data_IF_902874936249
#
_entry.id   IF_902874936249
#
_cell.length_a   1.000
_cell.length_b   1.000
_cell.length_c   1.000
_cell.angle_alpha   90.00
_cell.angle_beta   90.00
_cell.angle_gamma   90.00
#
_symmetry.space_group_name_H-M   'P 1'
#
loop_
_entity.id
_entity.type
_entity.pdbx_description
1 polymer ?
#
# COMPACT_ATOMS: atom_id res chain seq x y z
N UNK A 1 7.87 -3.49 -0.91
CA UNK A 1 7.70 -2.43 0.32
C UNK A 1 7.80 -2.65 1.60
N UNK A 2 9.43 -2.77 1.80
CA UNK A 2 9.86 -2.96 3.40
C UNK A 2 8.76 -3.01 4.19
N UNK A 3 8.88 -3.91 5.54
CA UNK A 3 8.08 -3.85 6.48
C UNK A 3 8.03 -2.44 7.17
N UNK A 4 9.08 -1.90 7.05
CA UNK A 4 9.63 -0.59 7.63
C UNK A 4 8.63 0.71 7.45
N UNK A 5 7.65 0.37 6.03
CA UNK A 5 7.70 1.74 5.06
C UNK A 5 5.91 1.94 6.15
N UNK A 6 6.31 2.31 7.37
CA UNK A 6 5.22 2.41 8.53
C UNK A 6 6.31 4.48 9.07
N UNK A 7 7.35 4.83 8.09
CA UNK A 7 7.86 6.13 8.33
C UNK A 7 7.11 6.76 7.87
N UNK A 8 6.90 8.16 8.08
CA UNK A 8 6.30 9.40 7.60
C UNK A 8 7.43 10.01 6.21
N UNK A 9 9.05 9.83 7.17
CA UNK A 9 10.30 10.10 6.43
C UNK A 9 10.52 8.89 4.80
N UNK A 10 9.94 8.07 4.85
CA UNK A 10 9.64 7.11 3.89
C UNK A 10 8.94 7.51 2.98
N UNK A 11 7.86 8.26 3.04
CA UNK A 11 6.89 8.77 1.98
C UNK A 11 7.36 10.51 1.95
N UNK A 12 8.07 10.89 2.47
CA UNK A 12 8.53 12.89 2.52
C UNK A 12 9.16 13.02 1.11
N UNK A 13 9.91 12.08 -0.04
CA UNK A 13 9.98 12.61 -0.95
C UNK A 13 8.93 12.40 -1.83
N UNK A 14 7.77 12.21 -1.70
CA UNK A 14 6.57 12.42 -2.45
C UNK A 14 5.73 13.45 -2.49
N UNK A 15 5.67 14.29 -1.42
CA UNK A 15 5.26 15.46 -1.02
C UNK A 15 4.64 16.41 -2.22
N UNK A 16 5.85 16.67 -3.39
CA UNK A 16 5.94 17.44 -4.16
C UNK A 16 5.39 16.95 -5.71
N UNK A 17 4.79 15.84 -5.75
CA UNK A 17 4.54 15.00 -6.75
C UNK A 17 3.41 15.36 -7.35
N UNK A 18 4.05 16.24 -8.68
CA UNK A 18 2.94 16.48 -9.72
C UNK A 18 2.66 15.82 -10.71
N UNK A 19 1.57 15.15 -10.62
CA UNK A 19 0.60 13.89 -10.73
C UNK A 19 -0.04 15.22 -11.92
N UNK A 20 -0.47 14.56 -13.46
CA UNK A 20 -1.36 14.95 -14.30
C UNK A 20 -2.70 14.82 -13.63
N UNK A 21 -4.03 15.80 -14.06
CA UNK A 21 -5.15 15.54 -13.39
C UNK A 21 -5.71 13.90 -13.56
N UNK A 22 -5.59 13.57 -14.77
CA UNK A 22 -5.76 11.81 -15.33
C UNK A 22 -5.11 10.69 -15.26
N UNK A 23 -3.90 11.36 -13.99
CA UNK A 23 -2.79 10.17 -13.87
C UNK A 23 -3.73 9.44 -11.76
N UNK A 24 -3.95 8.42 -11.92
CA UNK A 24 -4.24 7.56 -10.89
C UNK A 24 -2.89 6.92 -10.12
N UNK A 25 -3.02 7.55 -8.77
CA UNK A 25 -1.68 7.11 -8.30
C UNK A 25 -1.81 5.61 -7.21
N UNK A 26 -0.79 4.75 -7.38
CA UNK A 26 -1.35 3.32 -6.79
C UNK A 26 -0.49 2.97 -5.78
N UNK A 27 -0.29 2.85 -4.55
CA UNK A 27 0.34 3.25 -3.20
C UNK A 27 0.79 1.26 -3.06
N UNK A 28 1.72 0.67 -3.05
CA UNK A 28 1.83 -1.19 -3.01
C UNK A 28 1.88 -1.41 -1.81
N UNK A 29 0.81 -0.52 -1.20
CA UNK A 29 0.87 -1.17 0.56
C UNK A 29 0.25 -2.65 1.18
N UNK A 30 -0.33 -3.47 0.74
CA UNK A 30 -0.58 -4.66 0.94
C UNK A 30 0.55 -5.89 1.00
N UNK A 31 0.64 -6.58 2.61
CA UNK A 31 1.72 -6.82 2.72
C UNK A 31 1.07 -8.24 3.51
N UNK A 32 1.38 -9.23 3.11
CA UNK A 32 1.00 -10.64 3.77
C UNK A 32 1.27 -10.80 5.43
N UNK A 33 2.73 -10.59 5.51
CA UNK A 33 3.02 -10.90 6.64
C UNK A 33 2.46 -10.15 8.60
N UNK A 34 2.02 -8.72 7.90
CA UNK A 34 1.42 -7.96 8.97
C UNK A 34 -0.42 -7.74 8.84
N UNK A 35 -0.65 -8.63 7.45
CA UNK A 35 -2.21 -8.13 7.36
C UNK A 35 -3.07 -6.90 7.40
N UNK A 36 -4.06 -7.17 7.64
CA UNK A 36 -4.82 -5.64 7.87
C UNK A 36 -4.02 -4.71 8.46
N UNK A 37 -3.96 -4.59 9.34
CA UNK A 37 -3.51 -3.52 10.48
C UNK A 37 -2.02 -3.05 10.13
N UNK A 38 -1.46 -3.80 9.49
CA UNK A 38 0.10 -3.24 9.25
C UNK A 38 -0.04 -2.59 8.15
N UNK A 39 -0.89 -2.80 7.10
CA UNK A 39 -1.14 -2.25 5.73
C UNK A 39 -2.14 -0.99 6.33
N UNK A 40 -3.26 -1.20 6.82
CA UNK A 40 -3.47 0.40 7.55
C UNK A 40 -2.45 1.30 7.91
N UNK A 41 -1.78 1.22 8.81
CA UNK A 41 -0.50 1.82 9.28
C UNK A 41 -0.02 2.38 8.35
N UNK A 42 0.42 2.18 7.46
CA UNK A 42 1.17 2.57 6.31
C UNK A 42 0.23 3.64 4.85
N UNK A 43 -0.94 3.39 5.67
CA UNK A 43 -2.23 4.25 4.39
C UNK A 43 -2.05 5.38 5.78
N UNK A 44 -2.19 4.93 7.01
CA UNK A 44 -2.15 6.45 7.58
C UNK A 44 -1.12 7.28 7.99
N UNK A 45 0.49 6.76 7.35
CA UNK A 45 1.10 6.98 7.69
C UNK A 45 1.19 8.26 5.77
N UNK A 46 1.04 7.15 4.83
CA UNK A 46 1.15 8.01 3.55
C UNK A 46 0.02 9.29 3.76
N UNK A 47 -1.46 8.78 3.89
CA UNK A 47 -2.07 9.72 4.05
C UNK A 47 -1.64 11.70 4.07
N UNK A 48 -0.83 11.92 5.19
CA UNK A 48 -0.49 13.40 5.48
C UNK A 48 0.06 13.85 4.07
N UNK A 49 0.73 13.01 3.32
CA UNK A 49 2.22 13.43 2.47
C UNK A 49 1.22 13.55 1.16
N UNK A 50 0.33 12.49 0.77
CA UNK A 50 -0.36 11.87 -0.30
C UNK A 50 -1.50 11.89 -0.05
N UNK A 51 -2.54 13.19 -0.85
CA UNK A 51 -3.75 13.09 -0.66
C UNK A 51 -5.01 11.95 -1.40
N UNK A 52 -4.83 11.49 -2.45
CA UNK A 52 -5.63 10.74 -3.35
C UNK A 52 -4.92 9.59 -3.92
N UNK A 53 -4.87 8.37 -3.65
CA UNK A 53 -4.04 7.34 -3.71
C UNK A 53 -4.77 5.77 -3.75
N UNK A 54 -4.49 5.25 -4.80
CA UNK A 54 -5.60 3.92 -4.32
C UNK A 54 -4.23 2.72 -3.76
N UNK A 55 -4.52 1.65 -3.37
CA UNK A 55 -3.81 1.02 -2.86
C UNK A 55 -3.56 -0.97 -4.15
N UNK A 56 -2.11 -1.30 -3.51
CA UNK A 56 -2.17 -2.54 -4.54
C UNK A 56 -1.51 -3.40 -3.25
N UNK A 57 -1.18 -4.73 -3.78
CA UNK A 57 0.61 -5.69 -3.29
C UNK A 57 1.28 -4.41 -3.78
N UNK A 58 2.60 -5.44 -2.70
CA UNK A 58 3.63 -4.10 -3.51
C UNK A 58 4.97 -5.09 -4.50
N UNK A 59 4.44 -6.10 -5.31
CA UNK A 59 4.77 -6.86 -5.99
C UNK A 59 4.05 -7.56 -6.35
N UNK A 60 3.83 -7.95 -7.85
CA UNK A 60 3.12 -9.24 -8.39
C UNK A 60 3.24 -10.70 -7.83
N UNK A 61 2.59 -11.85 -8.02
CA UNK A 61 2.39 -13.09 -7.19
C UNK A 61 3.34 -13.72 -7.95
N UNK A 62 4.11 -13.75 -9.19
CA UNK A 62 4.88 -14.47 -9.96
C UNK A 62 6.19 -14.92 -9.50
N UNK A 63 6.41 -14.75 -8.04
CA UNK A 63 7.88 -15.10 -7.04
C UNK A 63 6.95 -15.85 -5.57
N UNK A 64 5.33 -15.38 -5.52
CA UNK A 64 4.70 -15.47 -4.07
C UNK A 64 3.90 -16.84 -3.84
N UNK A 65 4.86 -17.51 -2.64
CA UNK A 65 3.92 -18.89 -2.71
C UNK A 65 2.54 -18.70 -3.07
N UNK A 66 1.77 -20.24 -3.75
CA UNK A 66 0.45 -19.28 -4.14
C UNK A 66 -0.89 -19.69 -3.29
N UNK A 67 0.14 -20.61 -1.64
CA UNK A 67 -1.09 -20.95 -0.57
C UNK A 67 -1.33 -19.54 0.37
N UNK A 68 -0.04 -18.64 0.26
CA UNK A 68 -0.44 -16.95 0.68
C UNK A 68 -1.31 -15.94 -0.16
N UNK A 69 -1.94 -16.17 -1.74
CA UNK A 69 -2.31 -15.67 -2.31
C UNK A 69 -3.70 -14.99 -1.74
N UNK A 70 -4.78 -15.75 -1.57
CA UNK A 70 -5.87 -15.81 -1.15
C UNK A 70 -6.25 -14.89 -0.03
N UNK A 71 -5.10 -15.15 1.21
CA UNK A 71 -5.04 -14.19 2.24
C UNK A 71 -4.35 -12.56 1.79
N UNK A 72 -3.78 -12.45 0.80
CA UNK A 72 -3.49 -11.31 0.31
C UNK A 72 -4.38 -10.77 -0.12
N UNK A 73 -5.02 -11.34 -1.23
CA UNK A 73 -6.24 -10.48 -1.79
C UNK A 73 -7.59 -10.48 -0.61
N UNK A 74 -7.29 -11.19 0.39
CA UNK A 74 -8.64 -10.72 1.34
C UNK A 74 -8.08 -9.68 2.05
N UNK A 75 -6.84 -9.80 2.58
CA UNK A 75 -6.33 -8.19 2.99
C UNK A 75 -6.29 -7.31 2.55
N UNK A 76 -6.06 -7.23 1.10
CA UNK A 76 -6.55 -6.19 -0.13
C UNK A 76 -7.90 -5.48 0.09
N UNK A 77 -8.87 -6.35 0.10
CA UNK A 77 -10.08 -6.29 -0.08
C UNK A 77 -10.72 -5.52 1.40
N UNK A 78 -10.29 -6.48 2.34
CA UNK A 78 -10.90 -5.93 3.85
C UNK A 78 -10.61 -4.21 3.92
N UNK A 79 -9.18 -4.23 3.55
CA UNK A 79 -8.58 -2.62 3.43
C UNK A 79 -9.38 -1.30 2.59
N UNK A 80 -9.90 -2.31 1.00
CA UNK A 80 -9.94 -0.90 0.22
C UNK A 80 -11.70 -0.65 0.50
N UNK A 81 -12.06 -1.84 1.23
CA UNK A 81 -14.05 -1.49 1.49
C UNK A 81 -14.04 -0.55 3.00
N UNK A 82 -12.80 -0.24 3.91
CA UNK A 82 -12.75 0.15 4.55
C UNK A 82 -12.45 2.01 4.86
#
# INVERSE_FOLDING_TARGET
MPRECDDIAYFAPQRDLALRPETELILGLVHYTDGVEGTRRRIATAKPILSDFAIATECGFGRCPAETIPELLRIHAQVADG
#
